data_IF_190724047643
#
_entry.id   IF_190724047643
#
_cell.length_a   1.000
_cell.length_b   1.000
_cell.length_c   1.000
_cell.angle_alpha   90.00
_cell.angle_beta   90.00
_cell.angle_gamma   90.00
#
_symmetry.space_group_name_H-M   'P 1'
#
loop_
_entity.id
_entity.type
_entity.pdbx_description
1 polymer ?
#
# COMPACT_ATOMS: atom_id res chain seq x y z
N UNK A 1 -3.90 14.50 10.12
CA UNK A 1 -4.20 13.29 10.51
C UNK A 1 -4.29 12.21 9.18
N UNK A 2 -3.51 11.57 8.50
CA UNK A 2 -2.83 11.70 6.87
C UNK A 2 -3.77 11.15 6.54
N UNK A 3 -4.37 11.71 5.38
CA UNK A 3 -5.25 11.01 4.88
C UNK A 3 -4.55 9.56 3.67
N UNK A 4 -3.03 10.25 3.50
CA UNK A 4 -2.71 8.94 2.70
C UNK A 4 -2.10 7.81 3.59
N UNK A 5 -1.55 7.96 5.25
CA UNK A 5 -1.60 6.45 6.30
C UNK A 5 -3.03 5.51 6.35
N UNK A 6 -4.05 6.30 6.08
CA UNK A 6 -5.43 5.77 5.77
C UNK A 6 -5.72 4.83 4.62
N UNK A 7 -4.86 5.58 3.66
CA UNK A 7 -5.72 5.02 2.33
C UNK A 7 -4.35 3.83 2.35
N UNK A 8 -3.42 4.22 2.78
CA UNK A 8 -2.07 2.90 2.84
C UNK A 8 -2.58 1.81 3.68
N UNK A 9 -3.41 1.88 5.41
CA UNK A 9 -4.08 1.06 5.62
C UNK A 9 -5.00 0.67 4.73
N UNK A 10 -5.87 1.05 4.58
CA UNK A 10 -7.11 0.81 3.34
C UNK A 10 -6.26 -0.13 2.43
N UNK A 11 -5.81 -0.10 1.67
CA UNK A 11 -5.12 -0.62 0.56
C UNK A 11 -4.64 -1.95 0.55
N UNK A 12 -3.59 -1.98 1.93
CA UNK A 12 -2.66 -2.85 2.86
C UNK A 12 -3.95 -4.29 3.40
N UNK A 13 -4.97 -3.92 3.79
CA UNK A 13 -6.33 -4.72 4.13
C UNK A 13 -6.70 -5.12 2.97
N UNK A 14 -7.32 -4.65 2.02
CA UNK A 14 -7.50 -5.25 0.32
C UNK A 14 -6.41 -6.14 0.20
N UNK A 15 -5.29 -5.50 0.31
CA UNK A 15 -3.70 -6.97 -0.05
C UNK A 15 -4.12 -7.68 0.33
N UNK A 16 -3.98 -7.80 1.88
CA UNK A 16 -4.05 -9.17 2.63
C UNK A 16 -5.23 -10.05 2.12
N UNK A 17 -6.52 -9.58 2.26
CA UNK A 17 -8.13 -10.04 1.72
C UNK A 17 -8.13 -10.72 0.77
N UNK A 18 -7.35 -10.04 -0.12
CA UNK A 18 -7.16 -10.72 -1.92
C UNK A 18 -6.32 -11.78 -1.96
N UNK A 19 -4.76 -11.40 -0.84
CA UNK A 19 -3.66 -12.50 -0.83
C UNK A 19 -4.35 -13.67 -0.51
N UNK A 20 -5.27 -13.52 0.99
CA UNK A 20 -6.12 -14.22 1.27
C UNK A 20 -6.89 -15.01 0.90
N UNK A 21 -7.28 -14.38 -0.07
CA UNK A 21 -8.74 -15.26 -0.70
C UNK A 21 -8.13 -15.88 -1.93
N UNK A 22 -7.39 -15.57 -3.22
CA UNK A 22 -6.28 -15.76 -3.62
C UNK A 22 -5.15 -17.15 -3.61
N UNK A 23 -5.19 -17.05 -2.25
CA UNK A 23 -3.89 -18.00 -1.78
C UNK A 23 -2.78 -17.90 -2.11
N UNK A 24 -2.20 -16.54 -2.66
CA UNK A 24 -0.85 -16.52 -3.21
C UNK A 24 -0.92 -15.22 -3.35
N UNK A 25 0.56 -14.60 -3.71
CA UNK A 25 1.02 -13.50 -4.10
C UNK A 25 1.53 -13.01 -5.21
N UNK A 26 1.38 -14.13 -5.98
CA UNK A 26 1.53 -14.53 -6.93
C UNK A 26 0.43 -14.70 -8.31
N UNK A 27 -0.83 -13.93 -7.72
CA UNK A 27 -1.70 -13.62 -9.09
C UNK A 27 -1.36 -12.14 -9.34
N UNK A 28 -1.46 -11.45 -11.06
CA UNK A 28 -1.75 -10.03 -11.07
C UNK A 28 -2.13 -8.75 -10.19
N UNK A 29 -3.54 -9.46 -9.89
CA UNK A 29 -4.33 -8.74 -9.45
C UNK A 29 -3.72 -8.16 -7.93
N UNK A 30 -3.26 -8.97 -7.21
CA UNK A 30 -2.17 -9.34 -6.12
C UNK A 30 -0.81 -8.23 -6.35
N UNK A 31 -0.35 -8.44 -6.93
CA UNK A 31 1.27 -7.98 -7.84
C UNK A 31 0.89 -6.60 -7.81
N UNK A 32 -0.27 -6.45 -8.71
CA UNK A 32 -0.59 -4.51 -9.32
C UNK A 32 -1.01 -3.83 -7.61
N UNK A 33 -2.12 -4.68 -7.02
CA UNK A 33 -2.65 -3.56 -5.58
C UNK A 33 -0.66 -3.39 -5.07
N UNK A 34 -0.24 -4.41 -4.47
CA UNK A 34 1.08 -4.27 -3.77
C UNK A 34 1.88 -3.41 -3.94
N UNK A 35 2.18 -3.51 -5.87
CA UNK A 35 2.94 -2.44 -6.44
C UNK A 35 2.29 -0.79 -5.98
N UNK A 36 1.45 -0.99 -5.98
CA UNK A 36 0.28 0.68 -5.94
C UNK A 36 0.39 0.73 -4.56
N UNK A 37 0.56 0.17 -3.22
CA UNK A 37 1.24 0.01 -2.16
C UNK A 37 2.02 0.93 -1.60
N UNK A 38 2.93 -0.07 -2.54
CA UNK A 38 4.34 0.22 -2.19
C UNK A 38 4.36 2.02 -2.77
N UNK A 39 3.96 1.73 -3.76
CA UNK A 39 4.08 3.59 -4.52
C UNK A 39 3.55 4.48 -3.33
N UNK A 40 2.40 4.13 -2.96
CA UNK A 40 2.04 5.32 -2.15
C UNK A 40 2.39 5.57 -0.74
N UNK A 41 3.29 4.45 -0.33
CA UNK A 41 3.78 4.38 1.06
C UNK A 41 5.41 4.78 1.00
N UNK A 42 6.24 4.54 -0.33
CA UNK A 42 6.88 5.81 -0.55
C UNK A 42 7.03 7.11 -1.13
N UNK A 43 5.72 7.21 -1.70
CA UNK A 43 5.39 8.63 -1.66
C UNK A 43 5.35 9.35 0.01
N UNK A 44 4.22 8.77 0.43
CA UNK A 44 4.20 9.35 1.90
C UNK A 44 5.58 9.33 2.44
N UNK A 45 6.50 8.75 2.61
CA UNK A 45 8.11 8.52 3.30
C UNK A 45 8.52 9.59 2.79
N UNK A 46 8.66 10.04 1.52
CA UNK A 46 9.17 11.30 0.52
C UNK A 46 8.49 12.22 1.32
N UNK A 47 7.29 12.13 1.29
CA UNK A 47 6.55 13.82 1.94
C UNK A 47 7.15 13.60 3.56
N UNK A 48 6.72 12.35 4.40
CA UNK A 48 7.38 12.52 5.93
C UNK A 48 9.12 13.34 6.12
N UNK A 49 9.43 13.07 5.08
CA UNK A 49 11.30 13.10 5.51
C UNK A 49 11.58 14.22 4.74
N UNK A 50 11.03 15.17 3.82
CA UNK A 50 10.38 16.31 3.39
C UNK A 50 9.70 17.51 4.93
N UNK A 51 9.54 17.02 5.40
CA UNK A 51 8.76 18.38 6.62
C UNK A 51 9.45 18.15 7.54
N UNK A 52 10.76 17.19 7.78
CA UNK A 52 11.78 17.37 8.82
C UNK A 52 13.15 18.30 8.29
N UNK A 53 12.93 18.62 7.89
CA UNK A 53 14.36 20.07 7.41
C UNK A 53 13.72 21.46 7.59
#
# INVERSE_FOLDING_TARGET
MDSLENKINDLRKKLTEIVQIKGGFADEDVVQISQELDRLILEMQKKKKRSRN
#
